data_IF_504231592159
#
_entry.id   IF_504231592159
#
_cell.length_a   1.000
_cell.length_b   1.000
_cell.length_c   1.000
_cell.angle_alpha   90.00
_cell.angle_beta   90.00
_cell.angle_gamma   90.00
#
_symmetry.space_group_name_H-M   'P 1'
#
loop_
_entity.id
_entity.type
_entity.pdbx_description
1 polymer ?
#
# COMPACT_ATOMS: atom_id res chain seq x y z
N UNK A 1 -15.85 -16.29 -14.68
CA UNK A 1 -15.67 -15.23 -14.80
C UNK A 1 -17.29 -14.12 -13.92
N UNK A 2 -18.10 -15.13 -13.60
CA UNK A 2 -19.07 -14.50 -12.87
C UNK A 2 -19.32 -14.66 -11.41
N UNK A 3 -18.10 -15.58 -11.10
CA UNK A 3 -17.49 -15.89 -9.39
C UNK A 3 -17.07 -14.95 -9.26
N UNK A 4 -16.16 -14.26 -9.81
CA UNK A 4 -15.03 -13.14 -9.52
C UNK A 4 -16.15 -12.16 -9.52
N UNK A 5 -16.89 -11.80 -10.10
CA UNK A 5 -17.46 -10.59 -9.87
C UNK A 5 -18.79 -10.24 -8.67
N UNK A 6 -19.25 -11.48 -8.09
CA UNK A 6 -19.72 -11.50 -6.73
C UNK A 6 -18.66 -11.40 -5.23
N UNK A 7 -17.48 -11.63 -6.10
CA UNK A 7 -16.97 -11.58 -5.09
C UNK A 7 -16.30 -10.08 -5.01
N UNK A 8 -15.96 -9.34 -5.77
CA UNK A 8 -15.55 -7.85 -5.88
C UNK A 8 -16.60 -6.85 -5.08
N UNK A 9 -18.43 -7.43 -5.73
CA UNK A 9 -18.82 -6.47 -5.36
C UNK A 9 -19.19 -6.76 -3.65
N UNK A 10 -18.90 -7.84 -3.33
CA UNK A 10 -18.66 -8.43 -1.58
C UNK A 10 -17.49 -7.38 -0.80
N UNK A 11 -16.43 -7.14 -1.70
CA UNK A 11 -15.72 -6.75 -1.09
C UNK A 11 -15.57 -5.29 -0.57
N UNK A 12 -15.84 -4.55 -2.31
CA UNK A 12 -15.63 -3.43 -2.61
C UNK A 12 -16.80 -2.82 -1.85
N UNK A 13 -17.52 -3.23 -1.20
CA UNK A 13 -18.99 -2.50 -0.25
C UNK A 13 -18.31 -2.71 1.35
N UNK A 14 -17.35 -2.83 1.31
CA UNK A 14 -16.42 -2.60 3.13
C UNK A 14 -15.36 -2.18 3.38
N UNK A 15 -14.49 -1.65 4.14
CA UNK A 15 -13.78 -0.92 4.46
C UNK A 15 -12.49 -1.97 5.12
N UNK A 16 -12.81 -3.30 4.88
CA UNK A 16 -11.71 -4.17 5.58
C UNK A 16 -10.79 -4.42 4.37
N UNK A 17 -9.56 -4.47 5.16
CA UNK A 17 -7.96 -5.04 4.45
C UNK A 17 -8.33 -6.65 3.86
N UNK A 18 -7.92 -6.53 2.48
CA UNK A 18 -8.65 -7.84 1.53
C UNK A 18 -7.08 -8.03 0.96
N UNK A 19 -6.77 -9.44 1.74
CA UNK A 19 -5.59 -10.68 0.75
C UNK A 19 -5.98 -11.04 -0.17
N UNK A 20 -5.48 -10.89 -1.35
CA UNK A 20 -5.37 -11.10 -3.10
C UNK A 20 -4.15 -12.73 -2.82
N UNK A 21 -4.74 -14.08 -2.83
CA UNK A 21 -4.09 -14.85 -2.97
C UNK A 21 -4.01 -15.72 -4.26
N UNK A 22 -2.51 -15.82 -5.12
CA UNK A 22 -3.18 -16.44 -5.94
C UNK A 22 -1.56 -16.32 -6.99
N UNK A 23 -1.03 -17.24 -7.57
CA UNK A 23 0.26 -17.42 -8.13
C UNK A 23 0.30 -16.16 -9.19
N UNK A 24 2.13 -15.46 -9.30
CA UNK A 24 2.64 -14.76 -9.87
C UNK A 24 1.86 -14.77 -11.71
N UNK A 25 1.88 -13.53 -12.33
CA UNK A 25 1.24 -13.28 -13.25
C UNK A 25 -0.54 -13.80 -13.26
N UNK A 26 -1.21 -13.75 -12.77
CA UNK A 26 -2.44 -14.20 -12.63
C UNK A 26 -3.73 -13.32 -12.37
N UNK A 27 -2.98 -11.58 -12.45
CA UNK A 27 -4.19 -10.47 -12.93
C UNK A 27 -4.48 -10.35 -11.49
N UNK A 28 -3.69 -10.29 -9.91
CA UNK A 28 -3.87 -9.91 -8.81
C UNK A 28 -4.30 -8.33 -9.10
N UNK A 29 -2.82 -7.38 -9.45
CA UNK A 29 -3.80 -5.85 -9.60
C UNK A 29 -5.04 -5.41 -10.24
N UNK A 30 -5.00 -6.13 -11.36
CA UNK A 30 -6.94 -5.95 -11.81
C UNK A 30 -7.32 -6.08 -11.33
N UNK A 31 -7.48 -7.34 -10.06
CA UNK A 31 -8.95 -7.91 -9.61
C UNK A 31 -8.57 -6.59 -8.10
N UNK A 32 -7.29 -5.99 -7.89
CA UNK A 32 -7.75 -5.26 -6.60
C UNK A 32 -8.33 -3.71 -7.41
N UNK A 33 -7.50 -3.52 -8.58
CA UNK A 33 -8.11 -1.88 -9.50
C UNK A 33 -9.57 -2.07 -9.45
N UNK A 34 -9.91 -3.58 -9.72
CA UNK A 34 -12.07 -3.66 -9.84
C UNK A 34 -12.40 -3.82 -8.75
N UNK A 35 -11.99 -3.95 -7.43
CA UNK A 35 -12.72 -4.03 -6.23
C UNK A 35 -12.61 -2.36 -5.59
N UNK A 36 -11.42 -1.51 -5.74
CA UNK A 36 -11.13 -0.43 -5.69
C UNK A 36 -12.18 0.54 -7.07
N UNK A 37 -12.66 0.43 -7.76
CA UNK A 37 -13.52 0.88 -8.61
C UNK A 37 -14.82 0.16 -8.69
N UNK A 38 -15.22 -0.70 -7.57
CA UNK A 38 -16.57 -1.10 -7.55
C UNK A 38 -16.87 -0.39 -5.77
N UNK A 39 -16.06 0.27 -5.50
CA UNK A 39 -15.87 0.66 -3.87
C UNK A 39 -16.32 2.37 -3.74
N UNK A 40 -16.74 2.37 -2.51
CA UNK A 40 -17.02 3.89 -2.37
C UNK A 40 -15.88 4.54 -2.30
N UNK A 41 -14.79 4.10 -2.75
CA UNK A 41 -13.67 5.07 -2.94
C UNK A 41 -12.84 5.75 -4.12
N UNK A 42 -13.93 4.88 -5.26
CA UNK A 42 -13.66 5.06 -6.34
C UNK A 42 -13.42 6.35 -7.19
N UNK A 43 -13.29 7.32 -6.46
CA UNK A 43 -12.85 8.35 -6.79
C UNK A 43 -11.88 9.09 -5.87
N UNK A 44 -10.78 8.55 -4.81
CA UNK A 44 -9.81 8.22 -4.37
C UNK A 44 -8.96 7.47 -5.02
N UNK A 45 -7.38 8.31 -4.94
CA UNK A 45 -6.41 7.28 -5.58
C UNK A 45 -6.01 6.14 -5.36
N UNK A 46 -5.86 5.10 -6.19
CA UNK A 46 -5.45 3.93 -6.27
C UNK A 46 -3.64 3.51 -6.57
N UNK A 47 -3.21 3.61 -5.27
CA UNK A 47 -1.78 3.97 -5.14
C UNK A 47 -1.41 2.33 -5.16
N UNK A 48 -0.32 1.56 -6.07
CA UNK A 48 0.13 0.11 -6.40
C UNK A 48 1.71 0.55 -6.31
N UNK A 49 1.79 -0.70 -5.15
CA UNK A 49 4.03 -0.86 -5.35
C UNK A 49 3.76 -2.40 -5.11
N UNK A 50 4.95 -2.93 -6.11
CA UNK A 50 5.23 -4.11 -6.06
C UNK A 50 6.96 -4.15 -4.78
N UNK A 51 6.69 -4.98 -3.49
CA UNK A 51 7.46 -5.00 -2.42
C UNK A 51 8.80 -5.91 -2.97
N UNK A 52 8.67 -6.34 -3.77
CA UNK A 52 9.92 -7.20 -3.76
C UNK A 52 10.58 -6.74 -4.80
N UNK A 53 10.43 -5.42 -5.52
CA UNK A 53 10.90 -4.76 -6.83
C UNK A 53 12.16 -3.91 -6.13
N UNK A 54 12.60 -3.36 -5.16
CA UNK A 54 13.51 -2.74 -4.13
C UNK A 54 13.94 -3.26 -3.19
N UNK A 55 15.19 -2.39 -3.16
CA UNK A 55 16.08 -2.89 -1.43
C UNK A 55 14.85 -2.42 -0.27
N UNK A 56 15.15 -2.83 0.43
CA UNK A 56 13.94 -2.43 2.19
C UNK A 56 14.34 -1.18 2.17
N UNK A 57 15.27 -0.54 2.54
CA UNK A 57 15.20 0.87 2.78
C UNK A 57 15.00 1.89 1.69
N UNK A 58 15.31 1.40 0.53
CA UNK A 58 14.15 2.22 -0.76
C UNK A 58 12.77 2.35 -0.49
N UNK A 59 12.52 0.84 -0.45
CA UNK A 59 10.77 0.71 -0.18
C UNK A 59 10.40 1.05 1.13
N UNK A 60 10.93 1.01 2.05
CA UNK A 60 10.55 1.85 3.49
C UNK A 60 10.32 3.29 3.20
N UNK A 61 11.31 4.00 2.26
CA UNK A 61 11.46 5.96 2.07
C UNK A 61 10.42 5.80 1.15
N UNK A 62 10.00 4.89 0.39
CA UNK A 62 8.87 5.36 -0.70
C UNK A 62 7.25 4.69 0.28
N UNK A 63 7.00 3.66 1.26
CA UNK A 63 5.89 3.82 1.38
C UNK A 63 5.36 4.61 2.89
N UNK A 64 6.46 4.89 3.64
CA UNK A 64 6.26 5.82 4.42
C UNK A 64 7.11 7.49 4.25
N UNK A 65 7.77 7.47 3.98
CA UNK A 65 7.89 8.99 3.48
C UNK A 65 8.68 9.50 4.24
N UNK A 66 9.46 10.54 3.94
CA UNK A 66 10.71 11.04 5.04
C UNK A 66 10.76 12.41 5.26
N UNK A 67 11.40 12.91 6.48
CA UNK A 67 11.21 14.41 6.69
C UNK A 67 12.75 15.04 5.87
N UNK A 68 12.57 16.17 5.53
CA UNK A 68 14.27 16.60 5.42
C UNK A 68 15.10 16.11 6.41
N UNK A 69 16.51 16.13 5.56
CA UNK A 69 17.48 15.30 6.78
C UNK A 69 17.60 13.94 7.32
N UNK A 70 16.58 13.21 7.74
CA UNK A 70 16.19 12.43 7.86
C UNK A 70 17.22 11.41 7.69
N UNK A 71 18.01 11.29 6.46
CA UNK A 71 19.58 10.35 6.61
C UNK A 71 19.98 11.27 5.48
N UNK A 72 21.31 10.45 5.21
CA UNK A 72 22.75 11.10 3.96
C UNK A 72 22.11 11.07 2.93
N UNK A 73 21.64 12.44 2.06
CA UNK A 73 21.18 11.96 0.81
C UNK A 73 19.90 12.17 0.50
N UNK A 74 18.88 12.46 1.89
CA UNK A 74 17.67 12.64 2.02
C UNK A 74 17.49 14.08 1.05
N UNK A 75 16.44 13.84 0.45
CA UNK A 75 16.00 15.58 -0.35
C UNK A 75 15.97 16.35 0.90
N UNK A 76 16.31 17.57 0.70
CA UNK A 76 16.02 19.03 1.32
C UNK A 76 14.60 19.24 1.65
N UNK A 77 13.86 19.18 0.70
CA UNK A 77 12.45 18.96 0.91
C UNK A 77 11.56 17.59 1.64
N UNK A 78 12.31 16.28 2.08
CA UNK A 78 11.92 15.16 2.20
C UNK A 78 10.69 14.91 0.91
N UNK A 79 10.44 14.08 1.54
CA UNK A 79 9.28 12.56 0.62
C UNK A 79 7.80 12.50 1.29
N UNK A 80 6.69 12.87 0.82
CA UNK A 80 5.28 12.58 0.99
C UNK A 80 5.51 10.52 0.51
N UNK A 81 4.99 9.50 1.66
CA UNK A 81 4.89 8.22 1.32
C UNK A 81 3.56 8.08 0.59
N UNK A 82 3.71 6.84 0.28
CA UNK A 82 2.51 6.42 -0.45
C UNK A 82 1.47 5.86 -0.06
N UNK A 83 1.77 5.75 1.33
CA UNK A 83 0.53 5.94 2.17
C UNK A 83 0.00 6.71 2.41
N UNK A 84 0.54 8.13 2.39
CA UNK A 84 -0.38 9.19 2.14
C UNK A 84 -0.77 9.59 0.55
N UNK A 85 -0.30 9.10 -0.41
CA UNK A 85 -0.49 9.44 -1.52
C UNK A 85 -2.04 8.69 -1.80
N UNK A 86 -2.12 7.02 -0.88
CA UNK A 86 -3.00 6.57 -1.02
C UNK A 86 -4.33 7.19 -0.17
N UNK A 87 -4.33 8.38 0.42
CA UNK A 87 -5.77 8.73 1.55
C UNK A 87 -6.78 8.83 0.96
N UNK A 88 -7.58 8.50 1.67
CA UNK A 88 -8.88 8.51 1.40
C UNK A 88 -9.10 7.20 0.11
N UNK A 89 -8.19 6.53 -0.24
CA UNK A 89 -8.10 5.98 -1.90
C UNK A 89 -8.28 4.59 -1.21
N UNK A 90 -6.71 3.82 -1.96
CA UNK A 90 -6.74 2.39 -1.77
C UNK A 90 -5.33 1.90 -1.93
N UNK A 91 -4.39 1.50 -1.06
CA UNK A 91 -3.44 1.37 -1.51
C UNK A 91 -3.16 -0.35 -1.99
N UNK A 92 -2.33 -0.89 -2.74
CA UNK A 92 -2.61 -2.51 -3.06
C UNK A 92 -0.58 -2.57 -3.15
N UNK A 93 -0.54 -3.46 -1.83
CA UNK A 93 1.05 -3.84 -1.73
C UNK A 93 1.25 -5.19 -2.64
N UNK A 94 1.48 -5.00 -3.29
CA UNK A 94 2.09 -6.82 -4.21
C UNK A 94 3.22 -7.38 -3.95
N UNK A 95 3.29 -8.73 -3.71
CA UNK A 95 4.18 -9.50 -3.38
C UNK A 95 4.34 -9.27 -1.70
N UNK A 96 3.75 -8.90 -0.79
CA UNK A 96 3.94 -8.34 0.62
C UNK A 96 4.62 -9.34 1.34
N UNK A 97 4.79 -10.92 0.99
CA UNK A 97 5.14 -11.47 1.70
C UNK A 97 7.19 -11.05 1.72
N UNK A 98 7.41 -10.23 0.82
CA UNK A 98 9.18 -10.11 0.53
C UNK A 98 9.52 -8.78 1.74
N UNK A 99 8.39 -8.40 2.20
CA UNK A 99 8.46 -7.51 3.47
C UNK A 99 9.25 -7.94 4.39
N UNK A 100 10.15 -7.60 4.90
CA UNK A 100 11.35 -8.02 6.23
C UNK A 100 10.52 -7.67 7.26
N UNK A 101 11.04 -7.86 8.41
CA UNK A 101 10.32 -7.56 9.60
C UNK A 101 9.80 -6.70 10.06
N UNK A 102 11.27 -5.74 10.14
CA UNK A 102 11.00 -4.44 10.52
C UNK A 102 9.93 -3.59 9.74
N UNK A 103 9.34 -3.94 8.77
CA UNK A 103 8.62 -3.15 7.55
C UNK A 103 7.08 -3.63 7.98
N UNK A 104 7.26 -5.05 8.26
CA UNK A 104 5.89 -5.90 8.50
C UNK A 104 5.18 -4.97 9.99
N UNK A 105 6.38 -4.96 10.59
CA UNK A 105 6.10 -4.09 12.02
C UNK A 105 5.34 -2.87 12.12
N UNK A 106 5.65 -1.76 11.16
CA UNK A 106 5.34 -0.58 10.74
C UNK A 106 3.86 -0.82 9.95
N UNK A 107 3.91 -1.62 9.15
CA UNK A 107 2.80 -1.96 8.37
C UNK A 107 1.54 -2.34 9.29
N UNK A 108 1.70 -2.65 10.68
CA UNK A 108 0.77 -3.49 11.34
C UNK A 108 0.65 -2.52 12.11
N UNK A 109 1.67 -1.40 12.45
CA UNK A 109 1.29 -0.05 13.08
C UNK A 109 0.25 1.22 12.01
N UNK A 110 0.23 1.16 11.10
CA UNK A 110 -0.66 1.27 9.83
C UNK A 110 -1.70 1.13 10.11
N UNK A 111 -2.00 -0.55 10.18
CA UNK A 111 -3.27 -0.98 10.03
C UNK A 111 -4.08 -0.89 11.27
N UNK A 112 -3.63 -0.94 12.31
CA UNK A 112 -4.47 -1.14 13.70
C UNK A 112 -4.30 0.46 14.07
N UNK A 113 -3.63 1.55 13.91
CA UNK A 113 -3.42 2.71 14.15
C UNK A 113 -4.49 3.76 13.30
N UNK A 114 -3.80 3.37 12.01
CA UNK A 114 -4.20 3.97 11.18
C UNK A 114 -3.85 5.47 10.96
N UNK A 115 -2.30 5.61 11.42
CA UNK A 115 -1.28 6.33 11.41
C UNK A 115 -0.03 6.16 10.31
N UNK A 116 0.65 7.31 10.04
CA UNK A 116 1.74 7.17 9.18
C UNK A 116 2.83 7.82 9.91
N UNK A 117 3.92 7.05 10.22
CA UNK A 117 5.20 8.10 10.70
C UNK A 117 6.51 8.22 9.47
N UNK A 118 6.43 9.35 9.09
CA UNK A 118 7.92 9.51 8.14
C UNK A 118 9.23 9.24 8.85
N UNK A 119 10.00 8.96 8.24
CA UNK A 119 11.29 8.38 8.86
C UNK A 119 12.07 9.84 8.76
N UNK A 120 12.79 9.90 9.70
CA UNK A 120 13.29 11.05 10.95
C UNK A 120 12.15 11.48 11.34
N UNK A 121 11.00 11.53 11.69
CA UNK A 121 10.18 12.59 12.58
C UNK A 121 9.95 11.27 13.74
N UNK A 122 10.18 12.05 14.89
CA UNK A 122 9.15 11.77 15.88
C UNK A 122 7.68 11.42 16.09
#
# INVERSE_FOLDING_TARGET
MLRRLAIIKNYAGTDATILINGESGTGKEVLAQSIHNASQRVNGPFVAINCGAMAPQILESELFGYVAGAFTGASPKGKIGLFELAHHGTIFLDEISELDKPLQTRLLRVLQERQIMRLGSD
#
